data_IF_976702301990
#
_entry.id   IF_976702301990
#
_cell.length_a   1.000
_cell.length_b   1.000
_cell.length_c   1.000
_cell.angle_alpha   90.00
_cell.angle_beta   90.00
_cell.angle_gamma   90.00
#
_symmetry.space_group_name_H-M   'P 1'
#
loop_
_entity.id
_entity.type
_entity.pdbx_description
1 polymer ?
#
# COMPACT_ATOMS: atom_id res chain seq x y z
N UNK A 1 1.20 4.89 -18.42
CA UNK A 1 2.56 5.05 -16.76
C UNK A 1 1.90 6.26 -16.67
N UNK A 2 1.31 6.86 -14.92
CA UNK A 2 1.19 8.48 -14.56
C UNK A 2 2.45 8.57 -13.92
N UNK A 3 2.64 10.15 -14.18
CA UNK A 3 4.14 10.92 -13.58
C UNK A 3 3.78 10.67 -12.20
N UNK A 4 4.81 10.66 -11.45
CA UNK A 4 5.19 10.42 -9.98
C UNK A 4 4.59 8.78 -9.76
N UNK A 5 3.40 8.08 -9.90
CA UNK A 5 3.01 7.54 -9.72
C UNK A 5 4.56 5.87 -9.65
N UNK A 6 4.27 5.55 -8.32
CA UNK A 6 5.62 4.30 -7.83
C UNK A 6 4.55 3.20 -8.23
N UNK A 7 4.81 1.67 -8.65
CA UNK A 7 4.94 0.74 -8.35
C UNK A 7 5.55 -0.10 -8.47
N UNK A 8 5.40 -0.91 -7.32
CA UNK A 8 6.27 -1.89 -6.38
C UNK A 8 5.60 -3.25 -6.72
N UNK A 9 6.45 -4.40 -6.88
CA UNK A 9 5.84 -5.37 -6.67
C UNK A 9 6.58 -6.23 -5.62
N UNK A 10 5.40 -6.38 -4.69
CA UNK A 10 6.24 -7.03 -3.85
C UNK A 10 6.26 -8.49 -3.50
N UNK A 11 6.91 -8.45 -2.89
CA UNK A 11 7.99 -10.16 -2.76
C UNK A 11 7.33 -10.99 -1.51
N UNK A 12 6.79 -12.11 -2.14
CA UNK A 12 6.26 -12.60 -0.90
C UNK A 12 7.25 -13.79 -0.04
N UNK A 13 7.71 -14.21 0.95
CA UNK A 13 8.64 -14.75 1.72
C UNK A 13 7.74 -16.09 2.64
N UNK A 14 7.28 -17.25 1.61
CA UNK A 14 6.56 -18.00 2.20
C UNK A 14 7.14 -19.20 3.48
N UNK A 15 7.22 -19.37 4.65
CA UNK A 15 7.18 -20.63 5.24
C UNK A 15 6.40 -21.77 6.16
N UNK A 16 6.57 -22.60 6.97
CA UNK A 16 5.73 -23.48 7.50
C UNK A 16 4.48 -22.77 8.34
N UNK A 17 4.62 -21.29 8.78
CA UNK A 17 3.98 -20.59 9.86
C UNK A 17 3.35 -19.38 9.01
N UNK A 18 3.66 -19.14 7.78
CA UNK A 18 2.89 -18.34 6.74
C UNK A 18 3.63 -17.31 5.68
N UNK A 19 4.01 -16.52 5.55
CA UNK A 19 4.68 -15.68 4.86
C UNK A 19 4.95 -13.97 5.53
N UNK A 20 6.05 -13.58 4.89
CA UNK A 20 7.30 -12.25 5.45
C UNK A 20 6.84 -11.72 3.99
N UNK A 21 6.13 -10.54 4.07
CA UNK A 21 6.20 -8.97 3.19
C UNK A 21 6.70 -7.90 3.05
N UNK A 22 7.64 -7.42 3.03
CA UNK A 22 8.09 -5.88 3.09
C UNK A 22 7.17 -5.29 2.09
N UNK A 23 6.54 -4.75 3.24
CA UNK A 23 5.27 -3.63 2.65
C UNK A 23 5.78 -2.23 2.09
N UNK A 24 6.28 -1.47 2.91
CA UNK A 24 7.34 -0.33 2.38
C UNK A 24 8.52 -0.49 3.63
N UNK A 25 9.98 0.35 3.03
CA UNK A 25 10.59 0.34 3.59
C UNK A 25 11.25 1.73 3.88
N UNK A 26 12.15 2.16 4.80
CA UNK A 26 12.28 3.27 4.35
C UNK A 26 13.30 3.72 3.91
N UNK A 27 14.18 3.06 3.05
CA UNK A 27 15.18 2.61 2.47
C UNK A 27 15.05 3.00 1.11
N UNK A 28 13.47 2.99 0.45
CA UNK A 28 12.95 2.89 -1.14
C UNK A 28 12.04 4.23 -1.24
N UNK A 29 12.82 4.82 -2.30
CA UNK A 29 12.39 6.07 -2.78
C UNK A 29 10.78 6.47 -2.82
N UNK A 30 9.87 5.34 -3.06
CA UNK A 30 8.30 5.61 -2.18
C UNK A 30 8.12 6.17 -1.07
N UNK A 31 9.62 6.34 -0.12
CA UNK A 31 9.23 6.29 1.36
C UNK A 31 9.83 8.01 1.06
N UNK A 32 9.32 8.51 2.50
CA UNK A 32 9.05 10.12 2.37
C UNK A 32 9.79 9.89 3.56
N UNK A 33 8.26 10.36 4.39
CA UNK A 33 8.68 9.78 6.06
C UNK A 33 7.23 9.70 6.95
N UNK A 34 7.47 8.99 8.01
CA UNK A 34 5.98 8.12 8.91
C UNK A 34 5.53 9.39 8.90
N UNK A 35 3.99 9.32 8.54
CA UNK A 35 2.93 10.23 9.50
C UNK A 35 2.17 9.45 10.00
N UNK A 36 1.49 8.23 9.53
CA UNK A 36 0.62 7.62 10.00
C UNK A 36 0.44 6.17 9.01
N UNK A 37 -0.33 5.05 9.88
CA UNK A 37 -0.55 3.69 8.94
C UNK A 37 -2.11 3.72 9.57
N UNK A 38 -2.65 3.31 8.80
CA UNK A 38 -4.02 2.74 9.05
C UNK A 38 -4.84 1.92 8.20
N UNK A 39 -5.38 0.80 8.70
CA UNK A 39 -6.11 -0.49 7.84
C UNK A 39 -7.94 -0.09 7.60
N UNK A 40 -8.19 -0.09 6.28
CA UNK A 40 -9.50 -0.44 5.82
C UNK A 40 -10.12 -1.55 4.77
N UNK A 41 -11.33 -1.88 5.04
CA UNK A 41 -11.89 -2.72 4.39
C UNK A 41 -12.79 -2.04 3.78
N UNK A 42 -12.98 -2.98 2.36
CA UNK A 42 -14.13 -2.75 1.88
C UNK A 42 -14.49 -3.62 0.96
N UNK A 43 -16.37 -3.98 1.33
CA UNK A 43 -16.98 -5.00 1.13
C UNK A 43 -17.43 -4.85 -0.58
N UNK A 44 -17.47 -6.25 -1.38
CA UNK A 44 -17.54 -6.42 -2.28
C UNK A 44 -18.88 -5.28 -3.15
N UNK A 45 -18.38 -4.60 -4.59
CA UNK A 45 -18.82 -3.88 -5.14
C UNK A 45 -18.92 -2.48 -4.55
N UNK A 46 -18.18 -1.63 -3.38
CA UNK A 46 -18.03 -0.72 -2.66
C UNK A 46 -17.00 -0.13 -3.27
N UNK A 47 -16.99 1.20 -3.99
CA UNK A 47 -16.02 2.02 -4.58
C UNK A 47 -15.45 3.32 -3.23
N UNK A 48 -14.35 3.33 -2.53
CA UNK A 48 -14.24 4.45 -1.90
C UNK A 48 -13.13 5.14 -2.33
N UNK A 49 -14.08 6.33 -3.01
CA UNK A 49 -13.04 7.63 -3.69
C UNK A 49 -14.01 8.13 -4.30
N UNK A 50 -13.74 9.31 -5.12
CA UNK A 50 -12.04 9.92 -5.01
C UNK A 50 -11.76 10.90 -3.35
N UNK A 51 -10.33 10.58 -3.39
CA UNK A 51 -9.79 11.04 -2.35
C UNK A 51 -8.62 12.01 -2.79
N UNK A 52 -8.52 13.42 -2.66
CA UNK A 52 -7.10 13.91 -3.17
C UNK A 52 -7.02 14.76 -1.93
N UNK A 53 -5.41 14.84 -1.49
CA UNK A 53 -4.75 15.38 -0.53
C UNK A 53 -3.83 16.29 -0.86
N UNK A 54 -3.65 17.93 -0.36
CA UNK A 54 -2.75 18.77 -0.91
C UNK A 54 -1.52 18.68 0.19
N UNK A 55 -1.37 17.65 0.99
CA UNK A 55 -0.01 17.73 1.63
C UNK A 55 0.74 16.41 1.96
N UNK A 56 -0.61 15.54 1.65
CA UNK A 56 -0.42 13.93 1.89
C UNK A 56 -0.20 12.81 0.90
N UNK A 57 0.75 12.16 1.21
CA UNK A 57 1.13 10.94 0.19
C UNK A 57 0.87 10.01 0.63
N UNK A 58 0.16 9.16 -0.47
CA UNK A 58 -0.51 7.76 0.71
C UNK A 58 -0.04 6.42 -0.39
N UNK A 59 0.69 5.83 0.72
CA UNK A 59 1.33 4.50 -0.17
C UNK A 59 -0.18 3.06 0.18
N UNK A 60 -0.60 2.40 -0.50
CA UNK A 60 -1.47 1.69 -0.68
C UNK A 60 -1.38 0.54 -0.95
N UNK A 61 -1.03 -0.76 -0.26
CA UNK A 61 -0.91 -1.79 -0.38
C UNK A 61 -2.57 -2.64 0.31
N UNK A 62 -2.69 -3.54 -0.95
CA UNK A 62 -3.94 -4.88 -0.71
C UNK A 62 -3.37 -6.28 0.25
N UNK A 63 -3.28 -5.88 1.62
CA UNK A 63 -2.91 -6.62 2.15
C UNK A 63 -3.89 -8.63 2.09
N UNK A 64 -5.05 -8.58 1.89
CA UNK A 64 -6.13 -9.21 2.15
C UNK A 64 -6.98 -9.17 0.86
N UNK A 65 -7.05 -9.97 -0.34
CA UNK A 65 -8.45 -9.95 -1.01
C UNK A 65 -7.97 -9.53 -2.36
N UNK A 66 -8.88 -8.55 -2.95
CA UNK A 66 -8.88 -7.92 -4.68
C UNK A 66 -9.38 -6.61 -4.33
N UNK A 67 -8.28 -5.81 -4.77
CA UNK A 67 -8.51 -4.00 -4.91
C UNK A 67 -8.90 -3.56 -6.36
#
# INVERSE_FOLDING_TARGET
MIEGVIVKKLRVMPDERGFLIELLRSDEEAFKEFGQVYLTTCYPGVVKGWHYHKKQMDNFICVKGMA
#
